data_IF_910313903157
#
_entry.id   IF_910313903157
#
_cell.length_a   1.000
_cell.length_b   1.000
_cell.length_c   1.000
_cell.angle_alpha   90.00
_cell.angle_beta   90.00
_cell.angle_gamma   90.00
#
_symmetry.space_group_name_H-M   'P 1'
#
loop_
_entity.id
_entity.type
_entity.pdbx_description
1 polymer ?
#
# COMPACT_ATOMS: atom_id res chain seq x y z
N UNK A 1 23.01 -2.65 2.53
CA UNK A 1 24.64 -3.56 1.99
C UNK A 1 25.40 -3.56 3.14
N UNK A 2 25.86 -2.87 4.56
CA UNK A 2 25.90 -2.61 4.87
C UNK A 2 26.20 -4.44 6.28
N UNK A 3 25.19 -5.03 6.53
CA UNK A 3 24.43 -5.81 7.27
C UNK A 3 25.44 -7.56 6.70
N UNK A 4 25.01 -7.36 5.55
CA UNK A 4 25.78 -8.18 4.58
C UNK A 4 27.81 -8.38 5.01
N UNK A 5 27.77 -7.21 4.60
CA UNK A 5 29.62 -7.05 4.95
C UNK A 5 29.64 -7.64 6.04
N UNK A 6 29.23 -6.99 7.19
CA UNK A 6 29.58 -7.08 8.23
C UNK A 6 29.45 -8.70 8.92
N UNK A 7 28.29 -9.11 8.37
CA UNK A 7 28.07 -10.77 8.48
C UNK A 7 29.16 -11.51 8.11
N UNK A 8 30.06 -11.38 6.80
CA UNK A 8 30.97 -11.83 6.63
C UNK A 8 32.09 -11.53 6.91
N UNK A 9 32.12 -10.87 7.68
CA UNK A 9 33.03 -10.03 8.83
C UNK A 9 33.20 -11.13 10.13
N UNK A 10 32.31 -11.75 9.95
CA UNK A 10 31.79 -12.47 11.66
C UNK A 10 31.18 -11.19 12.94
N UNK A 11 30.48 -10.82 12.36
CA UNK A 11 30.20 -9.45 13.10
C UNK A 11 28.12 -10.16 14.08
N UNK A 12 28.41 -10.27 14.97
CA UNK A 12 27.08 -10.52 16.29
C UNK A 12 25.97 -9.13 15.78
N UNK A 13 25.12 -9.73 15.59
CA UNK A 13 23.66 -8.84 15.66
C UNK A 13 23.47 -7.63 16.43
N UNK A 14 23.88 -7.77 17.11
CA UNK A 14 24.09 -6.75 18.61
C UNK A 14 25.48 -5.98 18.01
N UNK A 15 26.38 -6.02 17.58
CA UNK A 15 27.13 -5.27 16.87
C UNK A 15 26.93 -4.34 15.81
N UNK A 16 26.15 -5.25 15.02
CA UNK A 16 25.97 -4.45 13.74
C UNK A 16 24.58 -3.54 13.51
N UNK A 17 24.12 -3.60 15.31
CA UNK A 17 22.56 -3.08 15.31
C UNK A 17 23.28 -1.96 16.12
N UNK A 18 24.58 -1.82 16.58
CA UNK A 18 24.66 -0.76 17.26
C UNK A 18 25.68 0.29 15.96
N UNK A 19 26.28 -0.24 15.58
CA UNK A 19 26.45 0.35 14.36
C UNK A 19 26.04 1.48 13.51
N UNK A 20 24.87 0.41 12.99
CA UNK A 20 23.42 0.90 12.31
C UNK A 20 23.02 2.22 13.14
N UNK A 21 23.57 2.33 14.47
CA UNK A 21 22.07 3.38 15.72
C UNK A 21 20.69 2.63 15.35
N UNK A 22 20.36 1.44 15.66
CA UNK A 22 18.76 0.63 15.35
C UNK A 22 19.02 -0.69 16.41
N UNK A 23 17.86 -0.59 16.79
CA UNK A 23 17.43 -1.66 17.41
C UNK A 23 17.84 -2.60 17.21
N UNK A 24 18.33 -3.77 18.09
CA UNK A 24 18.70 -5.14 17.39
C UNK A 24 17.64 -6.29 17.15
N UNK A 25 16.76 -5.79 17.28
CA UNK A 25 15.12 -6.48 16.71
C UNK A 25 15.22 -6.45 15.01
N UNK A 26 15.17 -5.72 14.82
CA UNK A 26 15.19 -4.89 13.43
C UNK A 26 16.44 -5.45 12.57
N UNK A 27 17.68 -5.63 12.92
CA UNK A 27 18.77 -6.18 12.15
C UNK A 27 18.37 -7.50 12.35
N UNK A 28 17.97 -8.45 13.36
CA UNK A 28 17.80 -9.66 13.14
C UNK A 28 16.58 -10.11 12.62
N UNK A 29 15.40 -9.30 12.43
CA UNK A 29 14.23 -9.60 11.63
C UNK A 29 14.47 -9.52 10.03
N UNK A 30 15.69 -8.44 9.72
CA UNK A 30 16.28 -8.60 8.27
C UNK A 30 17.19 -9.58 7.89
N UNK A 31 17.83 -10.05 9.04
CA UNK A 31 19.01 -11.26 8.85
C UNK A 31 17.88 -12.39 8.75
N UNK A 32 16.96 -12.56 9.28
CA UNK A 32 15.57 -13.87 9.15
C UNK A 32 14.73 -13.66 7.84
N UNK A 33 14.91 -12.37 7.23
CA UNK A 33 14.12 -12.71 6.04
C UNK A 33 15.01 -12.52 4.77
N UNK A 34 16.26 -12.29 4.98
CA UNK A 34 17.32 -12.23 3.41
C UNK A 34 18.00 -13.70 3.63
N UNK A 35 18.00 -14.67 5.04
CA UNK A 35 18.60 -15.98 5.01
C UNK A 35 17.90 -16.64 4.32
N UNK A 36 18.53 -17.51 3.30
CA UNK A 36 18.26 -18.22 2.60
C UNK A 36 19.07 -19.39 2.43
N UNK A 37 18.22 -21.12 1.95
CA UNK A 37 19.60 -21.69 2.08
C UNK A 37 20.11 -21.90 0.85
N UNK A 38 21.10 -22.21 0.35
CA UNK A 38 21.90 -22.36 -0.52
C UNK A 38 22.33 -23.89 -0.40
N UNK A 39 22.45 -24.44 -2.00
CA UNK A 39 23.27 -25.84 -1.97
C UNK A 39 24.58 -25.67 -2.67
N UNK A 40 25.72 -26.09 -1.96
CA UNK A 40 27.11 -26.06 -2.62
C UNK A 40 28.40 -27.34 -2.35
N UNK A 41 28.46 -27.89 -3.51
CA UNK A 41 29.39 -28.69 -3.09
C UNK A 41 28.35 -30.08 -2.45
N UNK A 42 26.81 -30.05 -2.97
CA UNK A 42 26.08 -31.27 -2.74
C UNK A 42 25.59 -31.16 -0.79
N UNK A 43 26.11 -30.04 -0.22
CA UNK A 43 26.02 -29.34 1.09
C UNK A 43 25.02 -28.07 1.39
N UNK A 44 23.79 -28.48 2.04
CA UNK A 44 22.92 -27.04 2.47
C UNK A 44 23.75 -26.37 3.27
N UNK A 45 23.89 -25.31 2.88
CA UNK A 45 24.05 -23.93 4.05
C UNK A 45 23.34 -22.68 3.73
N UNK A 46 23.06 -21.92 4.97
CA UNK A 46 22.17 -20.74 5.03
C UNK A 46 22.69 -19.36 4.98
N UNK A 47 22.86 -18.82 4.24
CA UNK A 47 23.28 -17.49 3.62
C UNK A 47 22.56 -16.16 3.42
N UNK A 48 22.42 -15.40 4.04
CA UNK A 48 22.37 -13.84 4.01
C UNK A 48 22.43 -13.14 2.85
N UNK A 49 21.45 -12.55 1.84
CA UNK A 49 21.71 -12.03 1.16
C UNK A 49 20.22 -10.61 0.98
N UNK A 50 21.26 -9.48 0.66
CA UNK A 50 20.76 -8.28 1.14
C UNK A 50 19.46 -8.24 -0.01
N UNK A 51 19.49 -8.48 -1.17
CA UNK A 51 19.00 -8.19 -2.08
C UNK A 51 17.44 -9.27 -1.97
N UNK A 52 17.39 -10.80 -1.13
CA UNK A 52 16.65 -11.38 -1.15
C UNK A 52 15.70 -11.08 0.04
N UNK A 53 16.79 -9.99 1.13
CA UNK A 53 15.53 -9.97 2.26
C UNK A 53 14.17 -8.79 1.59
N UNK A 54 15.04 -7.55 0.91
CA UNK A 54 14.23 -6.74 0.15
C UNK A 54 13.44 -7.62 -0.49
N UNK A 55 13.80 -8.47 -1.59
CA UNK A 55 12.48 -9.07 -2.40
C UNK A 55 11.39 -9.71 -1.68
N UNK A 56 11.97 -10.15 -0.27
CA UNK A 56 10.70 -10.53 0.39
C UNK A 56 10.07 -9.92 1.08
N UNK A 57 10.82 -8.65 1.75
CA UNK A 57 9.73 -7.29 2.38
C UNK A 57 8.89 -6.77 1.36
N UNK A 58 9.49 -6.69 -0.02
CA UNK A 58 8.38 -5.79 -1.24
C UNK A 58 7.20 -7.21 -1.23
N UNK A 59 7.37 -8.28 -1.52
CA UNK A 59 6.75 -9.04 -1.71
C UNK A 59 5.43 -9.30 -0.48
N UNK A 60 6.07 -9.54 0.87
CA UNK A 60 5.14 -9.37 1.72
C UNK A 60 4.56 -7.65 1.70
N UNK A 61 5.11 -6.66 1.92
CA UNK A 61 4.38 -5.49 1.51
C UNK A 61 3.22 -5.08 0.65
N UNK A 62 3.17 -5.70 -0.52
CA UNK A 62 2.21 -5.70 -1.57
C UNK A 62 1.12 -6.61 -1.09
N UNK A 63 0.92 -7.34 -0.18
CA UNK A 63 0.04 -8.30 0.26
C UNK A 63 -0.30 -7.62 2.17
N UNK A 64 -0.10 -6.48 2.49
CA UNK A 64 -0.27 -6.17 4.01
C UNK A 64 -0.88 -5.03 3.37
N UNK A 65 -1.15 -4.43 2.39
CA UNK A 65 -2.72 -3.38 1.88
C UNK A 65 -3.89 -3.93 1.78
N UNK A 66 -4.95 -3.49 1.87
CA UNK A 66 -6.23 -3.87 2.26
C UNK A 66 -6.55 -3.94 0.83
N UNK A 67 -7.21 -5.20 -0.02
CA UNK A 67 -7.61 -5.08 -0.87
C UNK A 67 -8.89 -4.35 -1.20
N UNK A 68 -8.85 -4.33 -2.91
CA UNK A 68 -10.34 -3.47 -3.14
C UNK A 68 -11.45 -3.97 -3.12
N UNK A 69 -12.72 -3.48 -2.65
CA UNK A 69 -13.81 -4.22 -2.12
C UNK A 69 -14.63 -4.05 -3.68
N UNK A 70 -13.90 -4.22 -5.17
CA UNK A 70 -14.73 -3.91 -5.92
C UNK A 70 -15.47 -5.01 -6.54
N UNK A 71 -15.16 -6.30 -6.43
CA UNK A 71 -15.53 -7.61 -6.33
C UNK A 71 -16.76 -7.80 -5.51
N UNK A 72 -16.65 -7.69 -4.01
CA UNK A 72 -17.98 -8.06 -3.08
C UNK A 72 -18.60 -6.69 -2.83
N UNK A 73 -18.44 -5.56 -3.96
CA UNK A 73 -19.57 -4.83 -3.62
C UNK A 73 -19.78 -4.05 -5.52
N UNK A 74 -20.12 -5.46 -6.02
CA UNK A 74 -19.91 -4.57 -7.37
C UNK A 74 -21.69 -4.73 -7.58
N UNK A 75 -22.73 -5.20 -6.52
CA UNK A 75 -23.73 -4.64 -7.71
C UNK A 75 -23.94 -2.69 -6.66
N UNK A 76 -23.57 -2.74 -5.47
CA UNK A 76 -23.61 -1.01 -5.53
C UNK A 76 -22.91 -0.52 -6.30
N UNK A 77 -21.90 -1.07 -6.81
CA UNK A 77 -20.79 -0.35 -7.85
C UNK A 77 -21.50 0.10 -9.41
N UNK A 78 -22.25 -1.20 -9.83
CA UNK A 78 -23.20 -1.11 -11.10
C UNK A 78 -24.23 -0.09 -11.20
N UNK A 79 -25.05 -0.12 -9.71
CA UNK A 79 -25.75 1.27 -9.54
C UNK A 79 -25.38 2.32 -9.39
N UNK A 80 -23.81 2.89 -8.51
CA UNK A 80 -23.34 3.99 -8.63
C UNK A 80 -22.78 4.29 -9.94
N UNK A 81 -22.52 3.68 -10.92
CA UNK A 81 -22.31 3.62 -12.35
C UNK A 81 -23.45 4.19 -13.51
N UNK A 82 -24.47 3.47 -13.30
CA UNK A 82 -25.82 3.83 -13.95
C UNK A 82 -25.97 4.72 -13.35
N UNK A 83 -26.11 5.25 -12.20
CA UNK A 83 -26.71 6.62 -11.59
C UNK A 83 -25.62 7.82 -12.32
N UNK A 84 -24.62 7.69 -12.14
CA UNK A 84 -23.43 8.35 -12.20
C UNK A 84 -23.92 8.72 -13.95
N UNK A 85 -23.79 7.62 -14.92
CA UNK A 85 -23.95 7.66 -16.43
C UNK A 85 -25.57 8.58 -17.09
N UNK A 86 -26.49 7.89 -16.37
CA UNK A 86 -27.76 8.18 -16.77
C UNK A 86 -28.43 9.44 -16.20
N UNK A 87 -28.30 9.32 -14.90
CA UNK A 87 -29.25 10.28 -13.59
C UNK A 87 -28.23 11.68 -13.74
N UNK A 88 -26.61 11.42 -14.07
CA UNK A 88 -25.79 12.90 -13.62
C UNK A 88 -25.56 12.93 -12.47
N UNK A 89 -25.53 11.93 -11.62
CA UNK A 89 -25.66 12.11 -9.94
C UNK A 89 -24.04 12.39 -9.72
N UNK A 90 -23.47 12.99 -8.54
CA UNK A 90 -22.23 13.08 -7.89
C UNK A 90 -22.59 11.73 -6.52
N UNK A 91 -21.29 10.69 -6.97
CA UNK A 91 -21.55 9.97 -6.02
C UNK A 91 -21.32 10.35 -4.28
N UNK A 92 -21.29 11.18 -4.22
CA UNK A 92 -22.32 11.86 -2.91
C UNK A 92 -23.32 11.57 -2.86
N UNK A 93 -24.05 11.97 -3.90
CA UNK A 93 -25.56 11.70 -3.83
C UNK A 93 -26.03 10.01 -3.94
N UNK A 94 -25.07 9.45 -4.48
CA UNK A 94 -25.47 7.98 -4.82
C UNK A 94 -25.13 7.39 -3.63
N UNK A 95 -24.29 7.31 -2.73
CA UNK A 95 -23.91 6.91 -1.22
C UNK A 95 -24.89 7.40 -0.21
N UNK A 96 -25.62 8.22 -0.51
CA UNK A 96 -26.97 9.23 0.42
C UNK A 96 -27.72 8.32 0.40
N UNK A 97 -28.38 7.99 -1.09
CA UNK A 97 -29.25 8.00 -1.71
C UNK A 97 -29.26 6.34 -1.04
N UNK A 98 -28.02 5.61 -1.23
CA UNK A 98 -28.19 3.71 -1.30
C UNK A 98 -28.18 3.62 0.66
N UNK A 99 -27.85 4.74 1.52
CA UNK A 99 -28.21 5.03 2.79
C UNK A 99 -29.35 4.96 3.33
N UNK A 100 -30.28 5.93 2.86
CA UNK A 100 -31.31 6.29 2.85
C UNK A 100 -32.66 5.06 2.66
N UNK A 101 -32.24 4.89 1.36
CA UNK A 101 -32.96 3.46 0.57
C UNK A 101 -33.01 2.38 1.24
N UNK A 102 -32.04 1.94 2.27
CA UNK A 102 -31.58 0.74 2.39
C UNK A 102 -31.60 -0.46 1.87
N UNK A 103 -31.36 -0.15 0.24
CA UNK A 103 -31.40 -1.39 -0.77
C UNK A 103 -30.18 -2.47 -0.41
N UNK A 104 -29.03 -1.75 0.00
CA UNK A 104 -28.20 -2.12 0.01
C UNK A 104 -27.46 -2.07 1.70
N UNK A 105 -27.14 -3.89 1.88
CA UNK A 105 -25.91 -3.86 2.99
C UNK A 105 -25.18 -2.61 3.64
N UNK A 106 -24.74 -2.43 5.06
CA UNK A 106 -23.68 -1.52 5.46
C UNK A 106 -22.73 -1.44 4.81
N UNK A 107 -22.28 -3.06 4.90
CA UNK A 107 -20.54 -3.65 4.19
C UNK A 107 -20.49 -3.34 2.49
N UNK A 108 -21.67 -3.67 1.85
CA UNK A 108 -21.47 -3.38 0.26
C UNK A 108 -21.63 -1.72 0.06
N UNK A 109 -21.39 -1.07 0.78
CA UNK A 109 -21.71 0.42 0.45
C UNK A 109 -20.80 1.00 0.67
N UNK A 110 -19.88 1.11 0.10
CA UNK A 110 -18.52 1.89 -0.54
C UNK A 110 -18.57 3.39 0.04
N UNK A 111 -17.67 3.97 1.34
CA UNK A 111 -18.04 5.68 1.08
C UNK A 111 -17.24 6.20 -0.08
N UNK A 112 -17.66 7.56 0.05
CA UNK A 112 -17.64 8.79 -0.97
C UNK A 112 -16.33 8.63 -1.73
N UNK A 113 -15.46 8.77 -0.23
CA UNK A 113 -13.39 8.87 -0.73
C UNK A 113 -13.09 7.78 -1.28
N UNK A 114 -13.95 6.48 -0.97
CA UNK A 114 -13.01 5.32 -1.92
C UNK A 114 -13.78 5.45 -3.55
N UNK A 115 -15.35 5.63 -3.57
CA UNK A 115 -15.34 5.50 -4.73
C UNK A 115 -14.86 6.51 -5.66
N UNK A 116 -14.83 8.13 -5.14
CA UNK A 116 -13.35 9.09 -5.70
C UNK A 116 -12.43 8.27 -6.17
N UNK A 117 -11.68 7.73 -4.96
CA UNK A 117 -10.21 6.72 -5.26
C UNK A 117 -10.35 6.15 -6.81
N UNK A 118 -11.22 5.27 -6.55
CA UNK A 118 -11.53 4.64 -7.68
C UNK A 118 -11.27 4.88 -9.07
N UNK A 119 -12.25 5.86 -9.05
CA UNK A 119 -12.30 6.76 -10.15
C UNK A 119 -11.38 6.92 -10.55
N UNK A 120 -10.52 7.73 -9.41
CA UNK A 120 -8.71 8.19 -9.83
C UNK A 120 -7.43 7.31 -10.47
N UNK A 121 -7.68 5.96 -9.72
CA UNK A 121 -7.41 4.95 -10.62
C UNK A 121 -7.86 4.23 -11.67
N UNK A 122 -9.11 4.93 -12.00
CA UNK A 122 -9.31 4.53 -13.45
C UNK A 122 -10.11 2.73 -12.78
N UNK A 123 -10.29 2.21 -11.82
CA UNK A 123 -10.85 1.49 -11.56
C UNK A 123 -12.85 0.91 -11.57
N UNK A 124 -13.19 2.26 -12.25
CA UNK A 124 -14.59 2.38 -12.61
C UNK A 124 -14.62 2.94 -13.60
N UNK A 125 -15.72 2.48 -14.60
CA UNK A 125 -16.23 2.81 -15.32
C UNK A 125 -16.61 4.17 -15.69
N UNK A 126 -16.07 5.19 -15.30
CA UNK A 126 -16.72 6.51 -14.96
C UNK A 126 -15.30 7.25 -15.39
N UNK A 127 -15.64 8.71 -15.97
CA UNK A 127 -14.53 9.66 -15.89
C UNK A 127 -14.60 10.97 -15.40
N UNK A 128 -13.41 11.25 -15.46
CA UNK A 128 -13.51 12.42 -14.68
C UNK A 128 -14.70 13.42 -15.01
N UNK A 129 -14.83 13.52 -16.37
CA UNK A 129 -16.30 14.19 -17.14
C UNK A 129 -17.18 13.80 -16.79
N UNK A 130 -17.77 12.51 -16.00
CA UNK A 130 -19.05 12.80 -15.79
C UNK A 130 -19.22 13.06 -14.88
N UNK A 131 -18.26 13.27 -13.69
CA UNK A 131 -18.27 14.01 -12.44
C UNK A 131 -18.72 15.80 -12.41
N UNK A 132 -19.64 16.18 -12.04
CA UNK A 132 -20.08 17.38 -12.32
C UNK A 132 -19.63 18.48 -11.72
N UNK A 133 -19.33 18.13 -10.49
CA UNK A 133 -18.47 19.21 -9.77
C UNK A 133 -16.49 19.07 -9.79
N UNK A 134 -16.06 17.75 -10.39
CA UNK A 134 -14.51 17.59 -10.18
C UNK A 134 -13.91 18.60 -11.56
N UNK A 135 -14.69 18.86 -12.45
CA UNK A 135 -13.96 19.91 -13.33
C UNK A 135 -14.10 21.19 -12.97
N UNK A 136 -14.84 21.22 -12.52
CA UNK A 136 -15.07 23.05 -11.84
C UNK A 136 -14.33 23.30 -10.55
N UNK A 137 -13.81 22.51 -10.22
CA UNK A 137 -13.11 22.67 -8.92
C UNK A 137 -11.76 23.24 -8.75
N UNK A 138 -10.91 23.91 -8.52
CA UNK A 138 -10.11 24.70 -8.76
C UNK A 138 -9.25 23.86 -7.32
N UNK A 139 -8.14 23.24 -7.66
CA UNK A 139 -7.23 22.86 -6.65
C UNK A 139 -6.39 23.53 -6.39
N UNK A 140 -6.09 23.69 -4.51
CA UNK A 140 -5.32 24.37 -4.08
C UNK A 140 -4.05 24.17 -4.24
N UNK A 141 -3.32 24.47 -4.75
CA UNK A 141 -1.78 24.40 -4.73
C UNK A 141 -1.21 23.86 -3.70
N UNK A 142 -0.21 22.97 -4.16
CA UNK A 142 0.66 21.89 -2.65
C UNK A 142 1.34 22.60 -2.22
N UNK A 143 1.23 23.16 -0.81
CA UNK A 143 1.95 23.67 -0.51
C UNK A 143 2.93 23.02 0.38
N UNK A 144 4.57 22.93 -0.05
CA UNK A 144 5.35 22.33 0.77
C UNK A 144 5.16 22.67 2.17
N UNK A 145 5.26 21.55 2.74
CA UNK A 145 4.99 22.19 4.34
C UNK A 145 6.59 21.97 4.97
N UNK A 146 7.16 23.34 5.27
CA UNK A 146 8.83 23.33 5.87
C UNK A 146 9.47 21.97 6.94
N UNK A 147 8.37 22.34 8.08
CA UNK A 147 8.11 20.94 9.08
C UNK A 147 7.45 19.64 8.89
N UNK A 148 8.16 19.07 7.77
CA UNK A 148 7.71 17.86 7.75
C UNK A 148 9.17 16.52 8.22
N UNK A 149 8.00 15.79 9.34
CA UNK A 149 8.82 14.84 10.17
C UNK A 149 9.88 13.66 8.73
N UNK A 150 10.94 14.06 9.17
CA UNK A 150 11.23 12.58 8.50
C UNK A 150 11.83 11.80 8.80
N UNK A 151 11.43 10.64 7.92
CA UNK A 151 10.87 8.90 8.51
C UNK A 151 12.67 8.29 8.72
N UNK A 152 13.79 8.85 8.60
CA UNK A 152 14.91 8.03 8.61
C UNK A 152 15.43 7.78 6.86
N UNK A 153 16.61 6.73 6.77
CA UNK A 153 16.60 5.95 6.13
C UNK A 153 16.14 4.59 6.29
N UNK A 154 16.15 3.60 5.27
CA UNK A 154 16.44 2.40 5.27
C UNK A 154 17.21 1.86 6.43
N UNK A 155 17.50 0.80 6.89
CA UNK A 155 18.50 -0.10 6.97
C UNK A 155 18.99 -0.67 5.52
N UNK A 156 18.53 -0.59 4.82
CA UNK A 156 19.45 -1.31 3.34
C UNK A 156 20.43 -0.63 2.90
N UNK A 157 20.17 1.22 2.88
CA UNK A 157 20.69 2.33 2.22
C UNK A 157 22.06 2.21 3.49
#
# INVERSE_FOLDING_TARGET
MMVEIRLKDGFSAYKIAKELNRPINTVLNEIRRGTTKQIKQGKEFNVYFADTGEAVYKKNRLKSSRKYKLLECSDFIKYVVDKVKNDHWSLDACVGEALHSSRFSPSQIISTKTLYNYVDLGLLPIKNIDLPAKLHRNKKSTRARNNKKKLGTSILD
#
